data_IF_486752001938
#
_entry.id   IF_486752001938
#
_cell.length_a   1.000
_cell.length_b   1.000
_cell.length_c   1.000
_cell.angle_alpha   90.00
_cell.angle_beta   90.00
_cell.angle_gamma   90.00
#
_symmetry.space_group_name_H-M   'P 1'
#
loop_
_entity.id
_entity.type
_entity.pdbx_description
1 polymer ?
#
# COMPACT_ATOMS: atom_id res chain seq x y z
N UNK A 1 -7.91 -49.19 21.96
CA UNK A 1 -7.98 -48.03 22.34
C UNK A 1 -7.42 -47.39 20.58
N UNK A 2 -7.10 -46.70 19.54
CA UNK A 2 -6.80 -46.40 18.33
C UNK A 2 -6.70 -45.33 18.38
N UNK A 3 -5.80 -44.30 19.15
CA UNK A 3 -6.13 -43.08 18.42
C UNK A 3 -5.19 -42.72 17.35
N UNK A 4 -7.11 -42.15 16.68
CA UNK A 4 -6.47 -41.87 14.95
C UNK A 4 -5.94 -40.05 15.15
N UNK A 5 -5.06 -39.93 14.06
CA UNK A 5 -3.90 -38.49 14.30
C UNK A 5 -5.05 -37.54 13.75
N UNK A 6 -5.54 -36.72 14.05
CA UNK A 6 -6.02 -35.26 13.93
C UNK A 6 -5.11 -35.06 12.85
N UNK A 7 -6.08 -35.03 11.48
CA UNK A 7 -4.68 -34.01 10.56
C UNK A 7 -5.63 -32.96 10.71
N UNK A 8 -4.69 -32.18 11.49
CA UNK A 8 -5.12 -30.37 10.92
C UNK A 8 -4.80 -30.33 10.09
N UNK A 9 -5.72 -30.05 9.00
CA UNK A 9 -5.95 -28.92 7.59
C UNK A 9 -5.18 -28.06 7.37
N UNK A 10 -4.00 -27.72 7.56
CA UNK A 10 -3.17 -26.16 7.19
C UNK A 10 -3.16 -26.26 6.10
N UNK A 11 -4.34 -25.37 6.12
CA UNK A 11 -4.07 -24.47 5.05
C UNK A 11 -2.74 -23.34 4.19
N UNK A 12 -2.36 -24.51 3.53
CA UNK A 12 -1.17 -23.89 2.82
C UNK A 12 -1.47 -22.41 2.32
N UNK A 13 -1.50 -21.18 3.03
CA UNK A 13 -1.10 -20.25 2.72
C UNK A 13 0.03 -20.02 2.02
N UNK A 14 -0.17 -19.00 0.91
CA UNK A 14 0.90 -18.45 -0.04
C UNK A 14 0.77 -17.13 -0.53
N UNK A 15 1.63 -16.74 0.16
CA UNK A 15 1.67 -14.83 -0.57
C UNK A 15 2.05 -15.02 -1.90
N UNK A 16 1.39 -14.29 -2.38
CA UNK A 16 1.43 -14.06 -3.40
C UNK A 16 2.12 -12.85 -4.79
N UNK A 17 1.46 -12.11 -3.60
CA UNK A 17 2.03 -10.47 -3.39
C UNK A 17 1.71 -9.90 -2.04
N UNK A 18 3.90 -9.49 -2.44
CA UNK A 18 3.48 -8.42 -1.18
C UNK A 18 4.15 -6.46 -1.48
N UNK A 19 3.16 -5.64 -0.95
CA UNK A 19 3.94 -4.43 -1.33
C UNK A 19 3.74 -3.96 0.01
N UNK A 20 4.66 -2.52 -0.12
CA UNK A 20 4.33 -1.69 0.92
C UNK A 20 4.84 -0.21 0.46
N UNK A 21 4.59 0.47 0.99
CA UNK A 21 4.91 1.96 0.63
C UNK A 21 4.55 2.75 1.56
N UNK A 22 4.49 4.70 1.14
CA UNK A 22 4.20 5.46 2.03
C UNK A 22 3.21 6.40 0.68
N UNK A 23 2.13 7.05 1.57
CA UNK A 23 1.34 7.78 0.76
C UNK A 23 1.34 9.31 1.27
N UNK A 24 1.06 10.34 0.74
CA UNK A 24 0.87 11.64 1.00
C UNK A 24 -0.50 12.08 0.40
N UNK A 25 -1.31 12.55 0.73
CA UNK A 25 -2.49 13.39 -0.03
C UNK A 25 -2.92 14.32 1.06
N UNK A 26 -3.45 15.96 0.06
CA UNK A 26 -3.72 17.08 0.74
C UNK A 26 -5.56 16.54 1.36
N UNK A 27 -6.26 16.95 1.93
CA UNK A 27 -7.60 17.07 1.94
C UNK A 27 -7.66 18.69 1.56
N UNK A 28 -8.35 18.98 0.51
CA UNK A 28 -8.73 20.40 -0.38
C UNK A 28 -10.27 20.79 0.17
N UNK A 29 -10.63 21.64 0.57
CA UNK A 29 -12.39 22.18 0.57
C UNK A 29 -11.77 23.95 0.48
N UNK A 30 -12.85 23.86 -0.60
CA UNK A 30 -13.13 25.01 -1.00
C UNK A 30 -11.60 25.90 -1.83
N UNK A 31 -10.95 25.14 -2.23
CA UNK A 31 -9.47 24.95 -3.19
C UNK A 31 -8.74 25.82 -1.83
N UNK A 32 -8.30 25.18 -0.88
CA UNK A 32 -7.69 25.49 0.30
C UNK A 32 -7.75 24.02 1.04
N UNK A 33 -5.90 23.60 1.14
CA UNK A 33 -5.75 22.42 2.00
C UNK A 33 -6.40 22.70 3.12
N UNK A 34 -6.76 21.79 3.71
CA UNK A 34 -7.60 22.22 5.36
C UNK A 34 -6.56 20.64 6.45
N UNK A 35 -6.17 20.14 5.20
CA UNK A 35 -5.42 18.43 5.90
C UNK A 35 -3.97 18.29 5.27
N UNK A 36 -2.98 17.70 5.88
CA UNK A 36 -2.31 17.06 5.29
C UNK A 36 -2.16 15.75 5.55
N UNK A 37 -2.11 14.91 5.00
CA UNK A 37 -2.00 13.06 5.30
C UNK A 37 -1.02 12.67 4.90
N UNK A 38 -0.23 11.53 5.67
CA UNK A 38 0.83 11.05 5.30
C UNK A 38 1.22 9.81 5.98
N UNK A 39 1.53 9.21 5.68
CA UNK A 39 2.07 7.21 6.55
C UNK A 39 2.22 6.34 5.43
N UNK A 40 2.60 5.54 6.14
CA UNK A 40 2.73 3.90 5.48
C UNK A 40 1.39 3.05 5.04
N UNK A 41 1.59 2.22 3.88
CA UNK A 41 0.85 1.42 4.44
C UNK A 41 1.19 -0.05 3.47
N UNK A 42 0.92 -1.06 3.68
CA UNK A 42 1.45 -2.70 3.57
C UNK A 42 -0.21 -3.66 3.09
N UNK A 43 0.40 -3.82 2.36
CA UNK A 43 -0.92 -5.36 1.04
C UNK A 43 -0.10 -6.50 1.33
N UNK A 44 -0.75 -7.19 1.47
CA UNK A 44 -0.24 -8.74 1.52
C UNK A 44 -1.46 -9.59 0.64
N UNK A 45 -1.20 -10.29 -0.59
CA UNK A 45 -2.37 -11.17 -0.96
C UNK A 45 -1.89 -12.31 -1.19
N UNK A 46 -2.77 -13.37 -0.20
CA UNK A 46 -2.53 -14.82 0.01
C UNK A 46 -3.68 -15.04 -1.11
N UNK A 47 -2.72 -16.40 -1.50
CA UNK A 47 -3.72 -17.76 -2.04
C UNK A 47 -4.24 -18.50 -1.51
N UNK A 48 -5.55 -19.07 -1.53
CA UNK A 48 -6.17 -20.01 -0.28
C UNK A 48 -5.93 -20.72 -1.35
N UNK A 49 -5.47 -22.28 -0.87
CA UNK A 49 -5.12 -23.62 -1.46
C UNK A 49 -6.52 -24.26 -0.61
N UNK A 50 -7.75 -24.54 -1.43
CA UNK A 50 -8.54 -24.80 -1.24
C UNK A 50 -8.84 -26.40 -1.97
N UNK A 51 -8.08 -27.65 -1.24
CA UNK A 51 -8.37 -28.67 -1.62
C UNK A 51 -9.67 -29.13 -2.23
N UNK A 52 -10.21 -28.44 -3.81
CA UNK A 52 -11.15 -29.30 -4.10
C UNK A 52 -11.75 -28.02 -5.20
N UNK A 53 -11.72 -28.53 -6.62
CA UNK A 53 -12.83 -28.44 -7.44
C UNK A 53 -12.77 -26.99 -7.73
N UNK A 54 -12.42 -25.87 -7.75
CA UNK A 54 -13.09 -24.33 -7.45
C UNK A 54 -12.05 -23.82 -9.20
N UNK A 55 -12.85 -23.46 -10.04
CA UNK A 55 -12.33 -22.91 -11.26
C UNK A 55 -11.62 -21.54 -11.12
N UNK A 56 -11.64 -21.12 -9.75
CA UNK A 56 -11.54 -19.87 -9.67
C UNK A 56 -10.20 -19.55 -8.70
N UNK A 57 -9.54 -19.27 -8.38
CA UNK A 57 -8.12 -19.60 -7.52
C UNK A 57 -8.56 -18.35 -5.93
N UNK A 58 -8.96 -18.85 -4.61
CA UNK A 58 -9.52 -17.96 -3.80
C UNK A 58 -8.47 -17.07 -3.34
N UNK A 59 -8.80 -16.36 -3.52
CA UNK A 59 -7.59 -15.04 -2.60
C UNK A 59 -8.06 -14.23 -2.16
N UNK A 60 -7.49 -13.79 -1.32
CA UNK A 60 -7.47 -13.15 -0.20
C UNK A 60 -6.89 -11.89 0.06
N UNK A 61 -6.73 -10.70 0.44
CA UNK A 61 -5.73 -9.60 0.68
C UNK A 61 -5.99 -9.38 2.33
N UNK A 62 -4.79 -8.88 3.04
CA UNK A 62 -5.21 -8.12 4.32
C UNK A 62 -4.24 -6.79 3.43
N UNK A 63 -4.87 -5.72 4.16
CA UNK A 63 -4.12 -4.54 4.09
C UNK A 63 -4.37 -3.55 5.51
N UNK A 64 -3.10 -2.91 5.48
CA UNK A 64 -3.17 -2.40 6.90
C UNK A 64 -2.03 -1.14 6.54
N UNK A 65 -2.49 0.29 7.12
CA UNK A 65 -1.88 1.92 7.24
C UNK A 65 -1.76 2.19 8.29
N UNK A 66 -0.68 2.81 8.55
CA UNK A 66 -0.42 3.94 9.49
C UNK A 66 -0.16 5.36 9.20
N UNK A 67 -1.42 6.25 9.57
CA UNK A 67 -0.97 7.79 8.96
C UNK A 67 -1.21 9.14 10.10
N UNK A 68 -0.60 9.72 10.04
CA UNK A 68 -0.70 11.15 10.35
C UNK A 68 -1.67 12.28 9.90
N UNK A 69 -2.61 12.71 10.18
CA UNK A 69 -3.49 14.53 9.56
C UNK A 69 -2.75 15.21 10.68
N UNK A 70 -2.11 16.26 9.66
CA UNK A 70 -1.53 17.39 9.89
C UNK A 70 -2.74 18.56 9.67
N UNK A 71 -2.33 19.53 10.39
CA UNK A 71 -3.15 20.86 10.03
C UNK A 71 -2.04 21.49 9.11
N UNK A 72 -2.15 22.52 7.80
CA UNK A 72 -1.08 23.18 7.02
C UNK A 72 -0.15 23.99 7.85
N UNK A 73 -0.85 24.60 9.15
CA UNK A 73 -0.41 25.54 9.94
C UNK A 73 0.49 24.71 11.28
N UNK A 74 0.74 23.19 11.34
CA UNK A 74 0.72 22.48 12.21
C UNK A 74 0.36 22.64 13.49
N UNK A 75 -0.72 23.09 13.39
CA UNK A 75 -1.84 23.70 15.00
C UNK A 75 -2.32 22.51 15.87
N UNK A 76 -2.54 21.68 14.73
CA UNK A 76 -3.24 19.93 15.38
C UNK A 76 -2.96 19.41 14.48
N UNK A 77 -2.81 17.95 14.75
CA UNK A 77 -2.23 16.84 14.50
C UNK A 77 -2.75 15.75 15.31
N UNK A 78 -3.25 14.39 14.46
CA UNK A 78 -3.67 13.55 14.89
C UNK A 78 -3.75 11.89 14.10
N UNK A 79 -3.33 10.87 14.88
CA UNK A 79 -2.95 9.60 13.97
C UNK A 79 -4.26 8.69 13.93
N UNK A 80 -4.08 7.79 12.49
CA UNK A 80 -4.90 7.58 12.07
C UNK A 80 -4.65 5.67 12.03
N UNK A 81 -4.91 4.67 12.23
CA UNK A 81 -4.51 3.22 11.80
C UNK A 81 -5.68 2.49 11.59
N UNK A 82 -5.36 1.87 10.02
CA UNK A 82 -6.39 1.02 9.31
C UNK A 82 -6.25 -0.52 9.64
N UNK A 83 -6.77 -1.27 9.91
CA UNK A 83 -6.60 -2.43 10.15
C UNK A 83 -8.04 -3.57 10.35
N UNK A 84 -7.39 -4.74 10.52
CA UNK A 84 -8.80 -5.92 10.40
C UNK A 84 -9.56 -5.66 8.86
N UNK A 85 -8.70 -5.25 8.53
CA UNK A 85 -9.56 -5.27 6.03
C UNK A 85 -10.06 -7.07 6.52
N UNK A 86 -10.81 -6.66 5.75
CA UNK A 86 -11.85 -7.96 4.91
C UNK A 86 -11.73 -7.78 3.70
N UNK A 87 -10.64 -8.57 3.02
CA UNK A 87 -11.11 -8.44 1.48
C UNK A 87 -12.59 -9.20 0.89
N UNK A 88 -13.36 -8.32 0.22
CA UNK A 88 -14.40 -8.96 -0.81
C UNK A 88 -13.61 -9.76 -1.94
N UNK A 89 -12.97 -8.82 -2.61
CA UNK A 89 -12.67 -9.02 -3.91
C UNK A 89 -10.94 -8.88 -4.14
N UNK A 90 -10.61 -9.31 -4.79
CA UNK A 90 -8.67 -9.11 -5.58
C UNK A 90 -9.15 -9.45 -7.15
N UNK A 91 -8.93 -8.36 -7.34
CA UNK A 91 -8.87 -8.77 -9.38
C UNK A 91 -7.44 -8.09 -9.84
N UNK A 92 -7.15 -8.49 -10.58
CA UNK A 92 -6.26 -8.37 -11.40
C UNK A 92 -6.50 -8.10 -13.02
N UNK A 93 -6.23 -6.64 -13.12
CA UNK A 93 -6.80 -5.75 -14.36
C UNK A 93 -5.53 -5.81 -15.14
N UNK A 94 -5.18 -6.47 -15.95
CA UNK A 94 -3.48 -6.19 -16.55
C UNK A 94 -2.54 -5.88 -16.13
N UNK A 95 -1.87 -4.79 -15.76
CA UNK A 95 -0.58 -4.36 -15.00
C UNK A 95 -1.33 -3.86 -13.61
N UNK A 96 -2.42 -3.76 -13.24
CA UNK A 96 -3.10 -3.43 -12.09
C UNK A 96 -3.87 -4.26 -11.14
N UNK A 97 -3.78 -4.38 -9.54
CA UNK A 97 -4.43 -4.98 -9.16
C UNK A 97 -6.00 -3.98 -8.50
N UNK A 98 -6.89 -4.45 -8.00
CA UNK A 98 -7.82 -3.59 -7.47
C UNK A 98 -8.30 -4.38 -6.44
N UNK A 99 -8.43 -4.45 -5.15
CA UNK A 99 -8.79 -5.05 -4.04
C UNK A 99 -9.84 -4.37 -3.18
N UNK A 100 -11.12 -4.93 -3.23
CA UNK A 100 -12.22 -4.34 -2.67
C UNK A 100 -12.69 -4.83 -1.39
N UNK A 101 -12.64 -3.93 0.15
CA UNK A 101 -13.05 -4.78 1.47
C UNK A 101 -13.51 -3.76 2.54
N UNK A 102 -13.52 -4.25 3.37
CA UNK A 102 -14.11 -3.40 5.00
C UNK A 102 -12.81 -3.46 5.77
N UNK A 103 -13.03 -2.48 6.57
CA UNK A 103 -11.93 -2.48 7.25
C UNK A 103 -12.23 -1.60 8.80
N UNK A 104 -11.10 -1.24 10.30
CA UNK A 104 -12.07 -0.28 11.02
C UNK A 104 -10.65 0.51 10.58
N UNK A 105 -10.89 1.67 11.31
CA UNK A 105 -10.19 3.01 11.28
C UNK A 105 -9.90 3.10 12.56
N UNK A 106 -8.84 3.69 13.34
CA UNK A 106 -8.78 4.11 14.43
C UNK A 106 -8.13 5.22 14.48
N UNK A 107 -8.44 5.63 15.65
CA UNK A 107 -7.41 7.09 16.02
C UNK A 107 -6.94 6.56 17.11
N UNK A 108 -6.36 7.83 18.21
CA UNK A 108 -5.65 7.44 19.56
C UNK A 108 -6.48 7.25 20.25
N UNK A 109 -7.89 7.25 20.85
CA UNK A 109 -8.86 6.99 21.32
C UNK A 109 -9.44 5.14 20.96
N UNK A 110 -8.72 4.95 19.47
CA UNK A 110 -9.92 3.64 19.70
C UNK A 110 -10.18 3.35 18.27
N UNK A 111 -11.37 2.54 18.05
CA UNK A 111 -11.97 2.53 17.15
C UNK A 111 -13.12 3.70 17.21
N UNK A 112 -12.68 4.93 15.79
CA UNK A 112 -13.28 5.70 15.11
C UNK A 112 -14.36 5.09 14.24
N UNK A 113 -14.46 4.67 13.23
CA UNK A 113 -14.80 4.41 12.17
C UNK A 113 -14.82 2.52 12.24
N UNK A 114 -16.03 1.83 11.69
CA UNK A 114 -16.03 -0.02 12.10
C UNK A 114 -16.98 -0.12 10.29
N UNK A 115 -16.16 -0.83 9.96
CA UNK A 115 -16.66 -1.79 8.79
C UNK A 115 -16.95 -0.88 7.88
N UNK A 116 -15.53 0.05 7.49
CA UNK A 116 -14.98 1.23 6.35
C UNK A 116 -15.37 0.41 5.22
N UNK A 117 -16.12 0.99 4.05
CA UNK A 117 -15.47 0.67 2.73
C UNK A 117 -14.35 0.64 2.02
N UNK A 118 -13.30 0.23 1.62
CA UNK A 118 -12.02 0.69 1.25
C UNK A 118 -11.90 -0.20 -0.04
N UNK A 119 -11.48 0.75 -0.71
CA UNK A 119 -10.64 0.28 -2.19
C UNK A 119 -9.26 0.12 -2.20
N UNK A 120 -8.46 -0.64 -2.13
CA UNK A 120 -6.93 -0.14 -2.52
C UNK A 120 -6.53 -0.82 -4.25
N UNK A 121 -6.12 0.76 -5.00
CA UNK A 121 -6.12 0.53 -6.23
C UNK A 121 -4.97 0.18 -6.46
N UNK A 122 -3.85 -0.79 -6.72
CA UNK A 122 -2.13 -0.52 -6.76
C UNK A 122 -1.99 -0.43 -8.68
N UNK A 123 -2.11 0.97 -9.26
CA UNK A 123 -2.06 1.09 -10.64
C UNK A 123 -0.63 0.85 -11.06
N UNK A 124 -0.29 0.11 -11.73
CA UNK A 124 0.78 0.16 -12.58
C UNK A 124 1.56 -1.21 -11.61
N UNK A 125 0.97 -1.64 -10.61
CA UNK A 125 2.13 -2.27 -9.61
C UNK A 125 3.14 -1.00 -9.23
N UNK A 126 3.14 -0.09 -9.08
CA UNK A 126 3.67 0.79 -8.66
C UNK A 126 3.38 2.02 -7.58
N UNK A 127 2.10 2.25 -8.18
CA UNK A 127 1.07 3.21 -7.46
C UNK A 127 0.13 2.82 -6.36
N UNK A 128 -0.06 3.53 -5.16
CA UNK A 128 -1.61 3.49 -4.46
C UNK A 128 -2.11 4.21 -4.48
N UNK A 129 -3.69 4.03 -5.43
CA UNK A 129 -4.53 4.34 -4.87
C UNK A 129 -5.38 3.89 -3.81
N UNK A 130 -5.88 4.99 -2.83
CA UNK A 130 -6.52 4.72 -1.42
C UNK A 130 -7.69 5.52 -1.70
N UNK A 131 -9.13 5.11 -1.44
CA UNK A 131 -10.35 5.17 -0.99
C UNK A 131 -11.01 4.50 -0.25
N UNK A 132 -11.47 5.89 0.72
CA UNK A 132 -12.41 5.25 1.92
C UNK A 132 -13.70 5.74 1.27
N UNK A 133 -14.23 5.05 2.32
CA UNK A 133 -15.91 5.62 1.96
C UNK A 133 -16.03 6.51 2.92
N UNK A 134 -16.66 8.10 1.98
CA UNK A 134 -16.99 9.08 2.22
C UNK A 134 -18.22 9.24 3.07
N UNK A 135 -19.44 8.43 3.39
CA UNK A 135 -20.51 8.33 4.04
C UNK A 135 -20.41 8.20 5.05
N UNK A 136 -19.46 6.61 5.30
CA UNK A 136 -19.23 6.02 6.29
C UNK A 136 -18.14 6.91 7.30
N UNK A 137 -17.54 7.60 7.07
CA UNK A 137 -17.33 8.43 7.55
C UNK A 137 -17.00 10.07 7.69
N UNK A 138 -18.41 10.41 7.24
CA UNK A 138 -18.77 11.59 7.02
C UNK A 138 -18.08 12.86 6.48
N UNK A 139 -17.07 12.49 5.59
CA UNK A 139 -16.17 12.92 4.79
C UNK A 139 -15.39 13.31 5.44
N UNK A 140 -14.33 12.54 6.71
CA UNK A 140 -13.29 12.81 7.65
C UNK A 140 -12.03 12.78 6.36
N UNK A 141 -12.20 11.93 5.90
CA UNK A 141 -11.10 11.71 4.89
C UNK A 141 -11.10 12.28 3.70
N UNK A 142 -12.20 12.87 3.31
CA UNK A 142 -12.27 13.12 1.85
C UNK A 142 -12.14 14.07 1.12
N UNK A 143 -11.55 13.38 -0.38
CA UNK A 143 -10.91 14.56 -1.09
C UNK A 143 -11.41 13.97 -2.31
N UNK A 144 -11.62 14.72 -3.53
CA UNK A 144 -12.18 14.60 -4.70
C UNK A 144 -11.23 13.55 -5.64
N UNK A 145 -10.47 13.11 -5.08
CA UNK A 145 -10.10 11.79 -5.74
C UNK A 145 -8.94 11.00 -4.53
N UNK A 146 -8.75 9.81 -4.83
CA UNK A 146 -8.29 8.77 -3.73
C UNK A 146 -6.80 9.71 -3.32
N UNK A 147 -6.89 8.46 -2.35
CA UNK A 147 -5.31 9.09 -1.53
C UNK A 147 -4.37 8.64 -2.41
N UNK A 148 -3.12 9.45 -3.19
CA UNK A 148 -2.06 8.52 -3.59
C UNK A 148 -0.98 8.22 -2.79
N UNK A 149 -0.28 7.35 -2.90
CA UNK A 149 1.06 6.87 -2.87
C UNK A 149 1.83 6.06 -3.72
N UNK A 150 3.17 6.12 -2.82
CA UNK A 150 4.30 5.23 -4.26
C UNK A 150 4.82 4.55 -2.98
N UNK A 151 4.79 3.19 -3.93
CA UNK A 151 5.24 1.46 -3.32
C UNK A 151 7.29 2.36 -2.97
N UNK A 152 7.47 1.25 -1.90
CA UNK A 152 9.00 1.36 -1.98
C UNK A 152 8.88 0.29 -2.07
N UNK A 153 8.91 -1.04 -1.88
CA UNK A 153 9.36 -2.33 -2.36
C UNK A 153 8.08 -2.94 -1.92
N UNK A 154 8.25 -3.99 -3.01
CA UNK A 154 7.01 -5.40 -2.85
C UNK A 154 7.96 -6.62 -4.14
N UNK A 155 7.46 -7.83 -3.96
CA UNK A 155 7.55 -9.47 -4.48
C UNK A 155 6.14 -9.56 -5.35
N UNK A 156 7.10 -10.06 -5.94
CA UNK A 156 6.10 -10.34 -7.53
C UNK A 156 5.14 -9.52 -8.27
N UNK A 157 5.66 -8.24 -8.47
CA UNK A 157 5.44 -7.39 -8.87
C UNK A 157 6.28 -6.68 -10.14
N UNK A 158 7.21 -7.65 -10.29
CA UNK A 158 8.10 -7.10 -11.78
C UNK A 158 6.67 -7.68 -12.62
N UNK A 159 7.45 -6.85 -14.15
CA UNK A 159 6.42 -6.92 -14.96
C UNK A 159 7.19 -8.15 -15.79
N UNK A 160 8.01 -8.60 -15.84
CA UNK A 160 8.55 -9.62 -16.52
C UNK A 160 8.12 -10.71 -16.89
N UNK A 161 7.40 -10.25 -18.29
CA UNK A 161 7.68 -11.64 -19.44
C UNK A 161 8.79 -11.81 -19.64
N UNK A 162 9.06 -12.78 -18.76
CA UNK A 162 10.69 -13.27 -18.81
C UNK A 162 9.92 -15.07 -19.49
N UNK A 163 9.96 -15.07 -20.49
CA UNK A 163 9.86 -16.35 -21.73
C UNK A 163 12.15 -16.99 -21.25
N UNK A 164 12.22 -17.51 -20.07
CA UNK A 164 13.55 -18.69 -20.13
C UNK A 164 13.89 -19.73 -19.33
N UNK A 165 13.32 -20.39 -19.97
CA UNK A 165 14.55 -21.68 -19.41
C UNK A 165 15.55 -21.37 -18.48
N UNK A 166 15.68 -22.14 -17.53
CA UNK A 166 16.72 -22.15 -16.57
C UNK A 166 17.92 -21.76 -16.75
N UNK A 167 18.28 -20.38 -15.91
CA UNK A 167 19.60 -20.41 -15.29
C UNK A 167 19.49 -19.32 -13.98
N UNK A 168 20.05 -19.52 -12.71
CA UNK A 168 19.95 -18.94 -11.50
C UNK A 168 20.97 -17.95 -11.64
N UNK A 169 20.61 -16.66 -11.64
CA UNK A 169 21.30 -15.61 -11.22
C UNK A 169 21.11 -15.03 -9.50
N UNK A 170 22.70 -15.12 -9.49
CA UNK A 170 23.11 -14.41 -8.55
C UNK A 170 22.64 -12.66 -8.55
N UNK A 171 21.49 -12.25 -6.73
CA UNK A 171 21.12 -11.37 -7.07
C UNK A 171 22.46 -10.22 -6.01
N UNK A 172 23.96 -10.06 -6.65
CA UNK A 172 24.89 -9.48 -6.23
C UNK A 172 24.69 -7.73 -6.55
N UNK A 173 24.16 -7.03 -5.76
CA UNK A 173 24.20 -5.94 -5.57
C UNK A 173 25.72 -5.03 -5.02
N UNK A 174 26.46 -4.89 -6.19
CA UNK A 174 27.46 -4.14 -6.67
C UNK A 174 27.21 -2.65 -6.41
N UNK A 175 27.68 -2.00 -5.16
CA UNK A 175 27.76 -0.55 -4.87
C UNK A 175 28.63 -0.15 -6.21
N UNK A 176 28.79 0.52 -6.86
CA UNK A 176 30.10 1.41 -7.43
C UNK A 176 29.94 3.07 -6.97
N UNK A 177 30.45 2.85 -6.42
CA UNK A 177 31.55 4.04 -6.02
C UNK A 177 32.84 4.83 -6.97
N UNK A 178 32.61 6.05 -6.82
CA UNK A 178 33.75 6.85 -7.47
C UNK A 178 33.71 6.77 -8.34
N UNK A 179 33.24 8.65 -9.52
CA UNK A 179 33.95 8.81 -10.08
C UNK A 179 34.07 10.58 -9.43
N UNK A 180 35.27 10.74 -9.43
CA UNK A 180 35.50 12.24 -9.22
C UNK A 180 35.50 13.50 -10.13
N UNK A 181 35.28 14.50 -10.11
CA UNK A 181 34.96 15.73 -10.85
C UNK A 181 35.49 17.12 -9.97
N UNK A 182 36.10 17.54 -10.39
CA UNK A 182 37.12 18.58 -10.19
C UNK A 182 36.03 19.68 -9.93
N UNK A 183 36.17 20.65 -8.59
CA UNK A 183 36.04 21.62 -7.97
C UNK A 183 36.73 22.63 -9.23
N UNK A 184 35.92 23.64 -10.30
CA UNK A 184 36.15 24.82 -10.69
C UNK A 184 35.52 26.32 -10.03
N UNK A 185 35.54 26.52 -9.24
CA UNK A 185 35.00 28.01 -8.40
C UNK A 185 35.75 29.19 -9.56
N UNK A 186 34.67 29.79 -10.25
CA UNK A 186 34.19 31.16 -11.01
C UNK A 186 33.69 31.43 -9.90
N UNK A 187 34.34 32.66 -9.37
CA UNK A 187 33.52 34.20 -9.09
C UNK A 187 32.90 34.61 -9.55
N UNK A 188 31.56 34.89 -9.08
CA UNK A 188 30.56 35.93 -9.51
C UNK A 188 30.67 37.29 -8.84
N UNK A 189 31.26 38.26 -8.48
CA UNK A 189 30.69 39.18 -7.76
C UNK A 189 29.49 39.96 -7.78
N UNK A 190 28.85 40.21 -6.91
CA UNK A 190 28.13 41.30 -6.62
C UNK A 190 28.29 42.60 -7.31
N UNK A 191 27.26 43.09 -8.11
CA UNK A 191 27.17 44.52 -8.48
C UNK A 191 25.47 44.76 -7.58
N UNK A 192 25.41 45.76 -6.78
CA UNK A 192 24.40 46.51 -6.50
C UNK A 192 23.85 47.72 -7.76
N UNK A 193 23.03 48.09 -7.99
CA UNK A 193 22.28 49.36 -8.21
C UNK A 193 20.80 49.19 -8.12
#
# INVERSE_FOLDING_TARGET
>A
MNDKPSNIQQNDTSSIVKAHGHFANNQIKDNIVTWIEGGMWNLDIVKVSNNSRATTPNMTAEFTSNFTMIKPDGSLSHNHIINNFKSDNVIFAGNDIVITGTSDIHSDNGIEYSQVPITVHLMGKKVLGLMIDVNKTGGHFSGDNEMFGTMISGFSLDNSTSVSNGTTINDDMTYESNASYSTNMNSMAYMTH
#
